data_IF_388064509325
#
_entry.id   IF_388064509325
#
_cell.length_a   1.000
_cell.length_b   1.000
_cell.length_c   1.000
_cell.angle_alpha   90.00
_cell.angle_beta   90.00
_cell.angle_gamma   90.00
#
_symmetry.space_group_name_H-M   'P 1'
#
loop_
_entity.id
_entity.type
_entity.pdbx_description
1 polymer ?
#
# COMPACT_ATOMS: atom_id res chain seq x y z
N UNK A 1 2.38 -16.49 52.06
CA UNK A 1 3.57 -17.77 51.51
C UNK A 1 3.43 -17.97 50.30
N UNK A 2 5.10 -16.68 50.22
CA UNK A 2 6.10 -17.55 49.13
C UNK A 2 5.77 -17.70 47.69
N UNK A 3 6.17 -16.94 47.24
CA UNK A 3 7.78 -16.22 46.52
C UNK A 3 8.15 -16.96 45.06
N UNK A 4 8.09 -16.36 44.25
CA UNK A 4 9.50 -16.45 43.45
C UNK A 4 9.58 -17.67 41.87
N UNK A 5 9.80 -16.73 40.97
CA UNK A 5 10.79 -17.20 39.96
C UNK A 5 10.49 -15.70 38.94
N UNK A 6 11.36 -14.77 38.35
CA UNK A 6 12.53 -14.38 38.84
C UNK A 6 13.42 -15.25 37.51
N UNK A 7 13.25 -14.63 35.88
CA UNK A 7 14.82 -14.92 35.03
C UNK A 7 15.07 -15.72 34.09
N UNK A 8 14.91 -14.79 33.15
CA UNK A 8 15.97 -15.30 32.20
C UNK A 8 15.90 -14.08 30.77
N UNK A 9 16.83 -12.90 30.80
CA UNK A 9 17.01 -11.90 29.81
C UNK A 9 18.20 -13.32 29.41
N UNK A 10 17.70 -13.09 28.72
CA UNK A 10 19.42 -13.69 27.57
C UNK A 10 19.31 -12.71 26.05
N UNK A 11 20.35 -12.02 26.24
CA UNK A 11 21.28 -11.28 25.40
C UNK A 11 21.99 -11.95 23.78
N UNK A 12 21.16 -11.37 23.26
CA UNK A 12 21.99 -11.78 21.62
C UNK A 12 23.09 -10.52 21.54
N UNK A 13 24.55 -11.51 21.23
CA UNK A 13 25.53 -10.42 21.22
C UNK A 13 25.56 -10.28 19.94
N UNK A 14 25.56 -9.28 19.48
CA UNK A 14 26.23 -8.51 17.82
C UNK A 14 27.59 -9.25 17.85
N UNK A 15 27.75 -10.40 16.97
CA UNK A 15 29.26 -10.22 16.43
C UNK A 15 29.08 -9.45 15.14
N UNK A 16 30.55 -8.72 15.44
CA UNK A 16 30.84 -7.94 14.62
C UNK A 16 32.19 -8.21 13.86
N UNK A 17 32.21 -8.82 12.71
CA UNK A 17 33.33 -9.50 11.86
C UNK A 17 34.28 -8.49 11.42
N UNK A 18 35.42 -8.40 12.08
CA UNK A 18 36.12 -7.16 11.68
C UNK A 18 37.22 -7.86 10.57
N UNK A 19 37.19 -7.69 9.52
CA UNK A 19 37.93 -8.27 8.01
C UNK A 19 39.32 -7.41 7.98
N UNK A 20 40.33 -7.74 8.73
CA UNK A 20 41.62 -6.95 8.61
C UNK A 20 41.91 -7.01 6.88
N UNK A 21 42.14 -6.18 6.38
CA UNK A 21 42.71 -5.72 4.91
C UNK A 21 44.38 -5.84 5.53
N UNK A 22 45.10 -6.93 5.20
CA UNK A 22 46.68 -6.57 4.98
C UNK A 22 46.92 -6.13 3.90
N UNK A 23 47.67 -4.76 4.29
CA UNK A 23 48.33 -4.24 3.05
C UNK A 23 49.53 -4.92 2.55
N UNK A 24 50.16 -5.10 1.76
CA UNK A 24 51.72 -5.74 1.30
C UNK A 24 51.76 -4.73 0.30
N UNK A 25 52.92 -3.84 1.16
CA UNK A 25 53.65 -2.63 0.44
C UNK A 25 54.97 -3.74 -0.32
N UNK A 26 54.71 -3.77 -1.76
CA UNK A 26 55.90 -4.23 -2.33
C UNK A 26 56.26 -3.21 -3.39
N UNK A 27 57.51 -2.40 -2.64
CA UNK A 27 58.53 -1.36 -4.03
C UNK A 27 59.01 -2.43 -5.05
N UNK A 28 58.77 -2.27 -6.32
CA UNK A 28 59.41 -2.36 -7.21
C UNK A 28 59.86 -1.46 -8.20
N UNK A 29 61.15 -0.97 -8.33
CA UNK A 29 61.50 0.07 -8.75
C UNK A 29 61.76 -0.16 -10.39
N UNK A 30 60.58 -0.04 -11.10
CA UNK A 30 61.28 -0.36 -12.66
C UNK A 30 60.58 0.45 -13.85
N UNK A 31 61.44 0.74 -14.31
CA UNK A 31 61.46 1.59 -15.65
C UNK A 31 60.35 2.67 -16.58
N UNK A 32 60.37 3.84 -16.19
CA UNK A 32 59.36 4.27 -16.79
C UNK A 32 58.97 4.15 -18.46
N UNK A 33 58.09 3.51 -18.68
CA UNK A 33 57.50 3.36 -20.13
C UNK A 33 57.04 4.74 -20.54
N UNK A 34 57.46 5.42 -21.65
CA UNK A 34 56.94 6.56 -22.26
C UNK A 34 55.42 6.71 -22.39
N UNK A 35 54.76 7.85 -22.16
CA UNK A 35 53.75 7.84 -21.76
C UNK A 35 52.87 7.97 -23.33
N UNK A 36 52.41 6.86 -23.58
CA UNK A 36 51.65 6.99 -24.55
C UNK A 36 50.22 7.44 -24.27
N UNK A 37 50.14 8.45 -24.92
CA UNK A 37 48.31 8.77 -24.43
C UNK A 37 47.50 8.16 -24.90
N UNK A 38 46.81 7.77 -23.46
CA UNK A 38 45.95 6.81 -23.50
C UNK A 38 44.52 7.50 -24.01
N UNK A 39 44.13 6.62 -25.21
CA UNK A 39 42.74 7.25 -25.99
C UNK A 39 41.72 6.02 -25.31
N UNK A 40 40.27 6.64 -25.14
CA UNK A 40 39.16 6.76 -24.37
C UNK A 40 37.71 6.22 -25.36
N UNK A 41 37.35 5.22 -25.58
CA UNK A 41 35.84 5.05 -26.42
C UNK A 41 35.39 4.77 -25.61
N UNK A 42 33.29 4.95 -25.99
CA UNK A 42 32.68 4.03 -25.21
C UNK A 42 32.17 3.35 -25.95
N UNK A 43 32.02 2.07 -25.59
CA UNK A 43 31.26 0.84 -26.29
C UNK A 43 29.50 0.95 -26.05
N UNK A 44 29.15 0.48 -26.87
CA UNK A 44 27.56 0.40 -26.62
C UNK A 44 26.95 -0.98 -27.24
N UNK A 45 26.29 -1.68 -25.81
CA UNK A 45 25.49 -3.50 -25.96
C UNK A 45 24.26 -2.98 -26.17
N UNK A 46 23.12 -2.80 -26.50
CA UNK A 46 21.64 -3.17 -26.02
C UNK A 46 21.61 -1.39 -25.19
N UNK A 47 21.37 -1.81 -23.94
CA UNK A 47 21.06 -0.14 -23.11
C UNK A 47 22.54 -0.12 -22.36
N UNK A 48 23.15 -1.05 -22.30
CA UNK A 48 24.62 -1.26 -21.61
C UNK A 48 25.92 -0.38 -22.28
N UNK A 49 26.70 0.28 -21.26
CA UNK A 49 28.10 0.80 -21.64
C UNK A 49 28.98 0.76 -21.40
N UNK A 50 30.02 0.84 -21.48
CA UNK A 50 31.68 0.47 -21.10
C UNK A 50 32.30 1.39 -21.68
N UNK A 51 33.37 1.66 -20.89
CA UNK A 51 34.50 2.83 -21.40
C UNK A 51 35.75 1.92 -21.64
N UNK A 52 36.13 2.03 -22.90
CA UNK A 52 37.35 0.93 -22.94
C UNK A 52 38.98 2.03 -23.89
N UNK A 53 40.07 1.82 -22.35
CA UNK A 53 40.82 3.34 -22.35
C UNK A 53 42.32 2.20 -23.09
N UNK A 54 42.65 2.35 -23.89
CA UNK A 54 43.96 2.05 -24.40
C UNK A 54 44.39 2.87 -25.52
N UNK A 55 45.93 2.53 -26.08
CA UNK A 55 46.51 3.27 -26.53
C UNK A 55 45.95 3.79 -28.24
N UNK A 56 45.15 2.15 -28.81
CA UNK A 56 44.38 2.51 -30.06
C UNK A 56 42.81 1.49 -29.27
N UNK A 57 42.01 2.02 -28.74
CA UNK A 57 40.90 1.17 -28.41
C UNK A 57 39.95 0.63 -29.34
N UNK A 58 39.86 -0.39 -28.71
CA UNK A 58 38.65 -1.10 -29.77
C UNK A 58 37.17 -1.44 -29.12
N UNK A 59 35.99 -1.58 -29.65
CA UNK A 59 35.12 -2.50 -28.89
C UNK A 59 35.22 -3.71 -28.61
N UNK A 60 35.10 -4.28 -27.77
CA UNK A 60 35.16 -6.39 -27.49
C UNK A 60 33.99 -6.42 -28.53
N UNK A 61 34.05 -7.84 -28.71
CA UNK A 61 33.56 -8.14 -30.22
C UNK A 61 31.57 -8.10 -29.76
N UNK A 62 30.79 -7.70 -30.18
CA UNK A 62 29.24 -7.97 -30.22
C UNK A 62 29.15 -6.32 -29.29
N UNK A 63 30.08 -5.53 -29.47
CA UNK A 63 30.31 -3.92 -28.49
C UNK A 63 30.25 -2.74 -30.17
N UNK A 64 29.79 -1.55 -30.04
CA UNK A 64 29.83 -0.89 -31.12
C UNK A 64 29.45 0.79 -30.28
N UNK A 65 31.13 1.55 -31.17
CA UNK A 65 30.42 2.56 -31.10
C UNK A 65 29.21 3.64 -30.84
N UNK A 66 28.42 3.04 -31.84
CA UNK A 66 27.03 3.74 -32.48
C UNK A 66 26.33 3.67 -30.74
N UNK A 67 26.00 4.98 -30.33
CA UNK A 67 25.29 4.94 -29.36
C UNK A 67 23.64 4.40 -29.79
N UNK A 68 22.91 3.21 -28.73
CA UNK A 68 21.77 3.05 -29.52
C UNK A 68 20.87 4.18 -29.78
N UNK A 69 20.06 4.39 -30.87
CA UNK A 69 18.75 5.24 -31.01
C UNK A 69 17.35 4.61 -30.16
N UNK A 70 17.48 4.67 -29.05
CA UNK A 70 16.58 4.42 -27.85
C UNK A 70 15.27 5.35 -29.28
N UNK A 71 15.00 4.35 -29.82
CA UNK A 71 13.21 5.16 -30.39
C UNK A 71 12.60 5.44 -28.87
N UNK A 72 12.35 6.78 -29.02
CA UNK A 72 11.56 7.55 -28.01
C UNK A 72 10.21 6.65 -28.44
N UNK A 73 9.68 5.90 -27.07
CA UNK A 73 8.83 5.37 -27.32
C UNK A 73 8.16 6.43 -27.12
N UNK A 74 6.65 6.66 -28.04
CA UNK A 74 5.96 7.57 -27.69
C UNK A 74 5.12 7.11 -26.85
N UNK A 75 5.29 8.65 -24.99
CA UNK A 75 4.68 8.38 -23.94
C UNK A 75 3.22 7.92 -24.73
N UNK A 76 2.88 6.80 -23.44
CA UNK A 76 0.99 6.71 -23.72
C UNK A 76 0.63 8.29 -23.46
N UNK A 77 -0.27 8.39 -24.32
CA UNK A 77 -1.11 9.68 -24.86
C UNK A 77 -1.80 10.32 -23.35
N UNK A 78 -1.68 11.04 -22.98
CA UNK A 78 -1.89 11.41 -21.51
C UNK A 78 -3.78 11.40 -21.73
N UNK A 79 -4.17 10.32 -21.08
CA UNK A 79 -5.56 10.13 -20.66
C UNK A 79 -5.93 10.92 -20.44
N UNK A 80 -6.84 12.14 -20.54
CA UNK A 80 -6.96 13.29 -19.52
C UNK A 80 -8.21 12.90 -18.98
N UNK A 81 -6.95 12.93 -17.68
CA UNK A 81 -8.12 12.75 -16.39
C UNK A 81 -9.04 13.05 -16.23
N UNK A 82 -10.21 12.20 -15.59
CA UNK A 82 -11.55 12.96 -15.43
C UNK A 82 -11.88 12.78 -13.74
N UNK A 83 -12.13 14.23 -13.53
CA UNK A 83 -12.66 13.86 -12.24
C UNK A 83 -13.86 13.81 -12.23
N UNK A 84 -14.59 12.84 -10.98
CA UNK A 84 -16.01 12.38 -10.80
C UNK A 84 -15.99 12.45 -9.13
N UNK A 85 -17.31 12.98 -8.55
CA UNK A 85 -17.58 12.87 -7.32
C UNK A 85 -18.57 12.56 -7.03
N UNK A 86 -18.32 11.73 -5.97
CA UNK A 86 -19.46 10.57 -5.41
C UNK A 86 -19.60 11.44 -4.11
N UNK A 87 -21.25 10.83 -4.24
CA UNK A 87 -22.00 11.44 -2.82
C UNK A 87 -22.81 10.07 -2.83
N UNK A 88 -22.91 9.32 -1.62
CA UNK A 88 -24.18 7.96 -1.83
C UNK A 88 -24.02 7.92 -0.21
N UNK A 89 -25.44 7.60 0.51
CA UNK A 89 -25.33 7.10 1.36
C UNK A 89 -25.67 5.39 1.52
N UNK A 90 -25.25 4.16 1.98
CA UNK A 90 -25.45 2.58 1.62
C UNK A 90 -26.11 2.68 3.05
N UNK A 91 -27.28 1.89 2.64
CA UNK A 91 -27.63 1.17 4.11
C UNK A 91 -27.90 -0.03 4.15
N UNK A 92 -27.55 -1.25 5.48
CA UNK A 92 -27.72 -2.67 5.06
C UNK A 92 -26.78 -3.23 6.35
N UNK A 93 -26.11 -4.34 5.74
CA UNK A 93 -25.89 -5.34 7.36
C UNK A 93 -24.49 -5.51 7.38
N UNK A 94 -23.76 -5.52 8.60
CA UNK A 94 -22.44 -5.55 8.98
C UNK A 94 -22.48 -6.84 9.93
N UNK A 95 -21.55 -8.18 9.48
CA UNK A 95 -21.16 -9.20 10.49
C UNK A 95 -20.45 -9.01 10.87
N UNK A 96 -20.21 -9.33 12.22
CA UNK A 96 -18.94 -8.90 12.81
C UNK A 96 -18.92 -10.63 14.02
N UNK A 97 -17.69 -10.78 14.27
CA UNK A 97 -16.83 -12.01 15.17
C UNK A 97 -15.49 -11.08 15.74
N UNK A 98 -16.33 -11.02 17.42
CA UNK A 98 -15.52 -10.88 18.45
C UNK A 98 -14.89 -12.04 18.31
N UNK A 99 -13.20 -11.51 19.71
CA UNK A 99 -12.36 -12.33 19.85
C UNK A 99 -11.79 -11.98 21.21
N UNK A 100 -11.21 -12.24 22.06
CA UNK A 100 -10.68 -11.77 22.99
C UNK A 100 -9.81 -10.07 22.88
N UNK A 101 -9.26 -10.29 22.03
CA UNK A 101 -8.40 -9.03 21.77
C UNK A 101 -9.12 -8.37 20.07
N UNK A 102 -9.84 -8.71 19.37
CA UNK A 102 -9.86 -7.78 17.82
C UNK A 102 -11.78 -8.33 17.61
N UNK A 103 -11.96 -7.54 16.80
CA UNK A 103 -13.32 -7.60 16.29
C UNK A 103 -12.95 -7.88 14.51
N UNK A 104 -13.76 -8.48 13.86
CA UNK A 104 -13.67 -8.40 12.50
C UNK A 104 -15.01 -8.45 12.08
N UNK A 105 -15.20 -7.54 11.00
CA UNK A 105 -16.05 -7.19 10.00
C UNK A 105 -16.06 -7.96 9.07
N UNK A 106 -16.84 -9.84 8.80
CA UNK A 106 -16.88 -10.48 8.37
C UNK A 106 -17.71 -10.71 7.10
N UNK A 107 -18.22 -9.50 7.35
CA UNK A 107 -19.37 -9.32 5.51
C UNK A 107 -19.84 -7.86 5.83
N UNK A 108 -19.46 -7.23 4.66
CA UNK A 108 -19.77 -6.03 4.64
C UNK A 108 -20.78 -5.82 3.40
N UNK A 109 -21.95 -5.45 3.99
CA UNK A 109 -23.38 -5.30 2.50
C UNK A 109 -24.05 -4.06 2.65
N UNK A 110 -24.63 -3.33 2.01
CA UNK A 110 -25.16 -2.87 1.05
C UNK A 110 -25.89 -1.96 0.18
N UNK A 111 -27.03 -1.36 0.09
CA UNK A 111 -27.50 -0.74 -1.18
C UNK A 111 -27.36 1.15 -0.43
N UNK A 112 -26.80 1.58 -1.87
CA UNK A 112 -26.92 2.70 -1.76
C UNK A 112 -27.95 3.50 -2.59
N UNK A 113 -28.22 4.95 -1.93
CA UNK A 113 -28.93 5.66 -2.51
C UNK A 113 -28.39 7.18 -2.54
N UNK A 114 -29.47 7.79 -3.55
CA UNK A 114 -28.93 9.13 -4.01
C UNK A 114 -27.44 9.18 -4.61
N UNK A 115 -27.01 8.21 -5.46
CA UNK A 115 -25.79 7.65 -5.96
C UNK A 115 -25.67 8.56 -7.46
N UNK A 116 -25.06 9.47 -7.88
CA UNK A 116 -24.85 10.14 -9.40
C UNK A 116 -24.44 9.65 -10.19
N UNK A 117 -23.38 8.38 -9.94
CA UNK A 117 -22.59 7.52 -10.41
C UNK A 117 -23.74 6.40 -10.91
N UNK A 118 -24.56 5.96 -10.26
CA UNK A 118 -24.72 4.62 -10.45
C UNK A 118 -24.39 3.61 -9.78
N UNK A 119 -23.48 4.27 -8.58
CA UNK A 119 -22.48 3.10 -7.82
C UNK A 119 -23.62 2.27 -6.55
N UNK A 120 -24.31 1.56 -6.74
CA UNK A 120 -25.83 1.12 -6.02
C UNK A 120 -25.10 -0.03 -4.73
N UNK A 121 -24.19 -0.83 -5.20
CA UNK A 121 -24.18 -1.70 -4.44
C UNK A 121 -22.53 -1.84 -3.72
N UNK A 122 -22.87 -1.98 -2.00
CA UNK A 122 -21.36 -1.96 -1.09
C UNK A 122 -21.31 -3.49 -0.82
N UNK A 123 -19.81 -3.70 -0.87
CA UNK A 123 -19.12 -5.14 -0.06
C UNK A 123 -17.94 -4.73 0.88
N UNK A 124 -17.67 -5.04 1.80
CA UNK A 124 -16.25 -4.96 2.14
C UNK A 124 -16.19 -5.63 3.79
N UNK A 125 -15.15 -5.98 3.70
CA UNK A 125 -14.62 -6.30 5.15
C UNK A 125 -13.90 -5.99 5.94
N UNK A 126 -13.67 -5.49 7.39
CA UNK A 126 -12.93 -4.66 8.01
C UNK A 126 -12.77 -5.55 9.50
N UNK A 127 -11.59 -5.04 10.31
CA UNK A 127 -11.12 -5.25 11.48
C UNK A 127 -11.01 -4.32 12.47
N UNK A 128 -10.62 -4.81 13.57
CA UNK A 128 -10.48 -3.72 14.92
C UNK A 128 -9.33 -4.81 15.83
N UNK A 129 -8.72 -3.50 16.87
CA UNK A 129 -8.10 -3.91 17.85
C UNK A 129 -8.71 -3.20 18.95
N UNK A 130 -10.04 -3.47 19.70
CA UNK A 130 -10.43 -2.42 20.36
C UNK A 130 -9.55 -2.50 21.74
N UNK A 131 -9.46 -0.96 22.66
CA UNK A 131 -8.23 -1.11 23.72
C UNK A 131 -8.88 -0.09 24.08
N UNK A 132 -9.74 0.92 23.79
CA UNK A 132 -9.98 2.34 24.18
C UNK A 132 -11.85 2.35 23.80
N UNK A 133 -12.04 3.65 23.58
CA UNK A 133 -13.61 4.09 23.30
C UNK A 133 -13.51 4.71 21.95
N UNK A 134 -11.95 4.83 21.37
CA UNK A 134 -12.02 5.04 19.91
C UNK A 134 -10.79 4.17 19.31
N UNK A 135 -10.89 3.44 18.14
CA UNK A 135 -9.79 2.58 17.82
C UNK A 135 -9.86 2.70 16.43
N UNK A 136 -8.40 2.30 16.32
CA UNK A 136 -8.41 2.37 14.65
C UNK A 136 -8.83 0.95 13.87
N UNK A 137 -9.56 1.53 12.79
CA UNK A 137 -10.32 0.55 12.26
C UNK A 137 -9.30 0.01 10.78
N UNK A 138 -9.05 -1.02 10.11
CA UNK A 138 -8.58 -1.38 9.16
C UNK A 138 -10.01 -1.76 8.45
N UNK A 139 -9.96 -1.90 6.65
CA UNK A 139 -10.63 -2.49 5.78
C UNK A 139 -10.59 -1.87 4.36
N UNK A 140 -11.34 -3.55 3.52
CA UNK A 140 -11.21 -2.86 2.24
C UNK A 140 -12.63 -3.06 1.75
N UNK A 141 -12.94 -2.16 0.62
CA UNK A 141 -14.44 -2.05 0.22
C UNK A 141 -14.50 -2.32 -1.46
N UNK A 142 -15.37 -2.61 -1.89
CA UNK A 142 -16.20 -2.60 -3.34
C UNK A 142 -17.84 -1.81 -3.25
N UNK A 143 -17.44 -1.09 -4.18
CA UNK A 143 -18.75 -0.37 -4.72
C UNK A 143 -18.91 -0.28 -6.17
N UNK A 144 -20.33 -0.67 -6.38
CA UNK A 144 -20.36 -1.07 -7.51
C UNK A 144 -21.74 -1.20 -8.48
N UNK A 145 -21.97 -0.67 -9.11
CA UNK A 145 -23.23 -0.99 -10.48
C UNK A 145 -23.92 -2.21 -10.98
N UNK A 146 -22.96 -3.46 -10.54
CA UNK A 146 -23.12 -4.41 -11.09
C UNK A 146 -21.93 -4.68 -12.40
N UNK A 147 -21.99 -4.00 -13.36
CA UNK A 147 -20.87 -3.94 -13.98
C UNK A 147 -19.55 -3.58 -13.64
N UNK A 148 -19.21 -2.41 -13.19
CA UNK A 148 -18.03 -1.37 -13.29
C UNK A 148 -18.05 -1.45 -11.57
N UNK A 149 -16.84 -1.08 -10.94
CA UNK A 149 -16.16 -1.11 -9.74
C UNK A 149 -15.21 -0.58 -9.18
N UNK A 150 -15.55 0.36 -8.32
CA UNK A 150 -14.34 1.25 -7.32
C UNK A 150 -14.25 0.74 -6.02
N UNK A 151 -12.52 -0.06 -6.38
CA UNK A 151 -11.99 -0.70 -4.67
C UNK A 151 -11.42 0.72 -4.25
N UNK A 152 -11.54 0.25 -2.79
CA UNK A 152 -11.16 1.25 -1.96
C UNK A 152 -10.60 0.40 -0.64
N UNK A 153 -9.17 1.11 0.27
CA UNK A 153 -9.26 0.53 1.91
C UNK A 153 -9.25 2.02 2.30
N UNK A 154 -8.82 1.20 4.08
CA UNK A 154 -8.93 2.93 5.01
C UNK A 154 -7.64 3.08 5.18
N UNK A 155 -8.07 4.43 4.85
CA UNK A 155 -6.43 5.23 5.84
C UNK A 155 -6.32 4.97 7.04
N UNK A 156 -4.64 4.70 7.53
CA UNK A 156 -4.64 3.94 8.72
C UNK A 156 -5.19 5.26 10.27
N UNK A 157 -5.20 6.11 9.64
CA UNK A 157 -5.97 7.71 10.59
C UNK A 157 -7.74 6.68 10.88
N UNK A 158 -8.02 5.77 10.40
CA UNK A 158 -10.02 5.66 10.55
C UNK A 158 -9.96 4.58 11.38
N UNK A 159 -11.45 5.81 12.49
CA UNK A 159 -11.46 5.20 13.29
C UNK A 159 -13.34 5.10 13.78
N UNK A 160 -13.16 3.72 14.73
CA UNK A 160 -14.35 3.29 14.89
C UNK A 160 -14.58 3.55 16.88
N UNK A 161 -15.66 4.17 16.59
CA UNK A 161 -15.74 5.25 18.08
C UNK A 161 -17.13 4.48 18.92
N UNK A 162 -16.82 3.78 20.21
CA UNK A 162 -18.41 3.57 20.83
C UNK A 162 -18.80 4.78 21.46
N UNK A 163 -20.10 4.91 21.23
CA UNK A 163 -20.74 5.74 22.34
C UNK A 163 -20.99 5.57 23.78
N UNK A 164 -20.98 4.20 24.04
CA UNK A 164 -20.68 3.81 25.70
C UNK A 164 -19.83 2.88 25.50
N UNK A 165 -19.14 3.13 27.30
CA UNK A 165 -17.81 2.05 27.17
C UNK A 165 -18.52 0.36 27.16
N UNK A 166 -19.73 0.20 27.29
CA UNK A 166 -20.23 -0.98 27.22
C UNK A 166 -21.25 -1.29 26.00
N UNK A 167 -20.76 -3.16 25.98
CA UNK A 167 -22.25 -2.95 24.99
C UNK A 167 -23.53 -3.30 25.92
N UNK A 168 -24.97 -3.33 25.49
CA UNK A 168 -25.21 -2.50 24.07
C UNK A 168 -24.83 -1.40 23.53
N UNK A 169 -23.93 -1.09 22.80
CA UNK A 169 -23.41 0.27 22.12
C UNK A 169 -23.62 0.50 20.58
N UNK A 170 -23.43 1.92 20.34
CA UNK A 170 -23.61 2.65 18.66
C UNK A 170 -22.15 2.64 18.35
N UNK A 171 -21.20 1.71 17.24
CA UNK A 171 -20.44 2.22 16.56
C UNK A 171 -20.51 3.18 16.05
N UNK A 172 -19.59 4.65 16.18
CA UNK A 172 -19.60 5.65 14.61
C UNK A 172 -18.42 5.13 14.09
N UNK A 173 -18.40 5.13 13.12
CA UNK A 173 -17.44 5.16 12.28
C UNK A 173 -16.76 6.49 11.42
N UNK A 174 -15.76 6.45 11.36
CA UNK A 174 -14.81 8.20 11.14
C UNK A 174 -13.89 7.58 9.54
N UNK A 175 -13.73 8.21 9.09
CA UNK A 175 -11.94 8.24 8.22
C UNK A 175 -11.94 8.52 6.65
N UNK A 176 -11.31 7.61 5.75
CA UNK A 176 -10.83 8.38 4.58
C UNK A 176 -10.79 6.74 3.76
N UNK A 177 -11.51 6.55 2.91
CA UNK A 177 -11.25 5.43 1.92
C UNK A 177 -9.84 5.56 0.76
N UNK A 178 -9.07 5.10 0.43
CA UNK A 178 -8.07 5.49 -0.62
C UNK A 178 -8.12 4.59 -1.67
N UNK A 179 -8.80 4.94 -2.44
CA UNK A 179 -9.00 4.44 -3.83
C UNK A 179 -7.84 4.06 -4.57
N UNK A 180 -7.77 2.03 -4.37
CA UNK A 180 -6.77 1.13 -5.19
C UNK A 180 -7.12 0.99 -6.72
N UNK A 181 -8.11 1.28 -7.17
CA UNK A 181 -8.78 1.02 -8.14
C UNK A 181 -9.78 0.76 -8.46
N UNK A 182 -10.03 0.28 -9.70
CA UNK A 182 -11.76 -0.65 -10.23
C UNK A 182 -11.68 -0.83 -11.62
N UNK A 183 -12.90 -1.32 -11.90
CA UNK A 183 -13.20 -2.11 -13.34
C UNK A 183 -13.61 -1.16 -13.97
N UNK A 184 -14.28 -1.35 -15.03
CA UNK A 184 -14.76 -0.70 -16.36
C UNK A 184 -14.47 0.71 -16.46
N UNK A 185 -15.59 1.73 -16.17
CA UNK A 185 -15.37 3.50 -16.52
C UNK A 185 -14.29 3.61 -15.02
N UNK A 186 -14.78 2.68 -14.02
CA UNK A 186 -13.74 3.09 -13.14
C UNK A 186 -12.00 2.80 -12.82
N UNK A 187 -11.66 1.41 -14.59
CA UNK A 187 -10.25 1.59 -14.34
C UNK A 187 -9.68 2.52 -14.13
N UNK A 188 -8.26 2.16 -13.38
CA UNK A 188 -7.18 2.91 -13.22
C UNK A 188 -7.50 4.32 -12.10
N UNK A 189 -8.37 4.21 -11.72
CA UNK A 189 -8.99 5.45 -10.73
C UNK A 189 -8.51 4.99 -9.70
N UNK A 190 -8.22 6.65 -8.97
CA UNK A 190 -7.50 6.78 -8.03
C UNK A 190 -7.86 8.53 -6.81
N UNK A 191 -7.67 8.36 -6.04
CA UNK A 191 -8.01 9.25 -4.84
C UNK A 191 -7.85 8.87 -3.48
N UNK A 192 -9.13 9.80 -2.97
CA UNK A 192 -9.18 9.85 -1.64
C UNK A 192 -10.41 10.14 -0.94
N UNK A 193 -11.93 8.98 -0.91
CA UNK A 193 -13.17 9.48 -0.12
C UNK A 193 -13.27 9.55 1.32
N UNK A 194 -14.06 10.36 1.39
CA UNK A 194 -14.80 10.45 2.90
C UNK A 194 -15.73 9.74 3.59
N UNK A 195 -15.68 8.76 4.57
CA UNK A 195 -16.65 8.26 4.79
C UNK A 195 -17.23 8.35 6.45
N UNK A 196 -18.18 8.25 6.99
CA UNK A 196 -18.68 8.61 7.93
C UNK A 196 -19.84 7.54 8.04
N UNK A 197 -20.01 6.41 9.02
CA UNK A 197 -21.13 5.44 9.46
C UNK A 197 -21.46 5.41 11.09
N UNK A 198 -22.47 4.18 10.91
CA UNK A 198 -22.83 3.65 12.72
C UNK A 198 -23.65 2.91 12.23
N UNK A 199 -22.74 1.47 13.17
CA UNK A 199 -23.83 0.41 13.35
C UNK A 199 -24.16 -0.13 14.80
N UNK A 200 -24.77 -0.45 15.25
CA UNK A 200 -24.56 -1.37 16.54
C UNK A 200 -24.18 -2.29 16.88
N UNK A 201 -23.39 -2.34 18.29
CA UNK A 201 -23.12 -3.81 18.67
C UNK A 201 -23.97 -4.48 20.06
N UNK A 202 -24.54 -5.58 19.50
CA UNK A 202 -25.14 -6.14 20.48
C UNK A 202 -24.03 -6.80 22.15
N UNK A 203 -22.99 -7.58 21.40
CA UNK A 203 -22.36 -8.20 23.05
C UNK A 203 -20.70 -7.88 22.48
N UNK A 204 -19.54 -7.74 22.96
CA UNK A 204 -18.57 -7.93 23.06
C UNK A 204 -17.81 -8.93 23.52
N UNK A 205 -18.30 -9.92 23.76
CA UNK A 205 -17.96 -11.56 24.20
C UNK A 205 -17.15 -12.00 23.20
N UNK A 206 -16.30 -12.63 23.73
CA UNK A 206 -15.33 -13.78 22.65
C UNK A 206 -16.22 -15.04 21.69
N UNK A 207 -16.44 -14.92 20.96
CA UNK A 207 -16.67 -15.77 20.21
C UNK A 207 -18.34 -15.47 19.82
N UNK A 208 -18.53 -14.07 20.50
CA UNK A 208 -19.72 -13.41 19.73
C UNK A 208 -19.96 -13.59 18.27
N UNK A 209 -20.71 -14.11 17.35
CA UNK A 209 -21.32 -13.11 16.12
C UNK A 209 -22.72 -12.39 15.64
N UNK A 210 -22.70 -11.10 15.18
CA UNK A 210 -23.46 -10.73 14.76
C UNK A 210 -23.91 -9.90 13.70
N UNK A 211 -24.88 -9.82 13.02
CA UNK A 211 -25.59 -9.10 11.75
C UNK A 211 -25.98 -7.93 12.68
N UNK A 212 -25.60 -6.60 12.27
CA UNK A 212 -26.77 -4.99 12.47
C UNK A 212 -26.66 -4.80 11.36
N UNK A 213 -27.65 -3.88 11.88
CA UNK A 213 -27.69 -2.55 10.77
C UNK A 213 -26.50 -1.95 10.07
N UNK A 214 -25.74 -1.29 9.49
CA UNK A 214 -25.27 -0.24 8.85
C UNK A 214 -25.77 0.94 8.10
N UNK A 215 -25.54 1.97 8.51
CA UNK A 215 -25.64 3.11 8.03
C UNK A 215 -24.48 3.65 7.35
N UNK A 216 -23.82 3.89 5.74
CA UNK A 216 -22.61 4.38 5.83
C UNK A 216 -22.81 5.45 4.72
N UNK A 217 -21.95 6.45 4.46
CA UNK A 217 -22.29 7.83 3.31
C UNK A 217 -20.83 7.87 3.12
N UNK A 218 -20.44 8.03 2.13
CA UNK A 218 -19.22 8.27 1.31
C UNK A 218 -19.30 9.49 0.63
N UNK A 219 -18.38 10.53 0.49
CA UNK A 219 -18.38 11.25 -0.53
C UNK A 219 -16.67 11.83 -0.31
N UNK A 220 -16.71 12.60 -1.33
CA UNK A 220 -15.73 13.17 -2.35
C UNK A 220 -15.65 12.85 -3.53
N UNK A 221 -14.12 13.34 -4.27
CA UNK A 221 -13.42 13.47 -5.30
C UNK A 221 -12.37 12.88 -5.78
N UNK A 222 -12.65 11.91 -6.97
CA UNK A 222 -11.59 11.15 -7.73
C UNK A 222 -11.23 11.09 -8.84
N UNK A 223 -10.62 10.60 -9.22
CA UNK A 223 -10.13 10.83 -10.96
C UNK A 223 -10.01 9.15 -11.67
N UNK A 224 -10.02 9.08 -12.81
CA UNK A 224 -10.14 8.16 -13.95
C UNK A 224 -9.36 8.50 -14.90
N UNK A 225 -8.83 7.48 -15.23
CA UNK A 225 -7.94 7.40 -16.84
C UNK A 225 -8.70 7.68 -18.00
#
# INVERSE_FOLDING_TARGET
>A
MVEKEMTRMTSMKRIYSLIAVTVVCGALLGANPANAATKSITCYKGTASKIVKAATPKCPAGWTTKKPVVKKTTAPTSSTSKSLTLNATYTGKIATLWTDSSVTATTVTGTGTGTTLGLTQLTGTGSSSPSSQCDSINGTGTISDGTNTLKASFDPASQGCAKESAAPTIVNITGNAIISGGTGKYAGATGTLKFTGSFKVGSTAAGTSESNALTLTISGSFNTK
#
